data_IF_943239062626
#
_entry.id   IF_943239062626
#
_cell.length_a   1.000
_cell.length_b   1.000
_cell.length_c   1.000
_cell.angle_alpha   90.00
_cell.angle_beta   90.00
_cell.angle_gamma   90.00
#
_symmetry.space_group_name_H-M   'P 1'
#
loop_
_entity.id
_entity.type
_entity.pdbx_description
1 polymer ?
#
# COMPACT_ATOMS: atom_id res chain seq x y z
N UNK A 1 -18.53 9.54 7.22
CA UNK A 1 -18.77 8.03 7.81
C UNK A 1 -19.18 6.79 7.02
N UNK A 2 -20.39 7.23 6.79
CA UNK A 2 -21.24 6.08 6.40
C UNK A 2 -20.57 5.45 4.93
N UNK A 3 -20.81 6.54 4.03
CA UNK A 3 -20.01 6.13 2.61
C UNK A 3 -18.55 5.46 2.54
N UNK A 4 -17.60 5.69 3.50
CA UNK A 4 -16.63 5.10 3.98
C UNK A 4 -16.54 4.00 4.32
N UNK A 5 -17.71 3.29 4.81
CA UNK A 5 -18.23 2.05 5.80
C UNK A 5 -18.66 1.05 4.31
N UNK A 6 -18.80 1.86 3.48
CA UNK A 6 -19.51 0.57 2.58
C UNK A 6 -18.84 -0.09 1.77
N UNK A 7 -17.75 0.28 1.69
CA UNK A 7 -16.25 -0.01 0.69
C UNK A 7 -15.02 -0.72 1.91
N UNK A 8 -14.70 0.55 2.31
CA UNK A 8 -13.32 0.24 3.31
C UNK A 8 -14.15 -0.57 4.80
N UNK A 9 -14.79 -1.13 5.34
CA UNK A 9 -15.43 -1.72 6.58
C UNK A 9 -15.35 -0.55 7.46
N UNK A 10 -15.87 -0.88 8.69
CA UNK A 10 -15.61 -0.51 9.95
C UNK A 10 -14.57 -0.72 10.80
N UNK A 11 -14.09 -1.65 10.71
CA UNK A 11 -13.27 -2.64 10.57
C UNK A 11 -11.89 -1.89 10.18
N UNK A 12 -12.13 -0.95 8.66
CA UNK A 12 -11.00 -0.66 7.70
C UNK A 12 -10.16 -1.92 6.84
N UNK A 13 -10.70 -2.77 7.07
CA UNK A 13 -10.81 -4.14 6.19
C UNK A 13 -12.12 -3.80 4.31
N UNK A 14 -10.83 -3.92 3.65
CA UNK A 14 -11.71 -3.33 2.65
C UNK A 14 -12.63 -4.44 1.89
N UNK A 15 -14.11 -3.97 1.56
CA UNK A 15 -15.22 -5.41 1.21
C UNK A 15 -15.07 -6.21 -0.03
N UNK A 16 -13.83 -6.00 -1.16
CA UNK A 16 -13.29 -6.32 -2.13
C UNK A 16 -12.05 -6.42 -2.41
N UNK A 17 -11.63 -7.50 -3.20
CA UNK A 17 -9.80 -7.50 -3.10
C UNK A 17 -9.09 -6.37 -3.54
N UNK A 18 -10.22 -5.17 -4.65
CA UNK A 18 -9.69 -4.24 -5.05
C UNK A 18 -9.50 -2.85 -4.44
N UNK A 19 -10.57 -2.91 -3.49
CA UNK A 19 -10.23 -1.98 -2.24
C UNK A 19 -9.70 -2.14 -1.03
N UNK A 20 -8.81 -1.00 -1.18
CA UNK A 20 -7.52 -1.26 -0.31
C UNK A 20 -8.34 -1.12 1.16
N UNK A 21 -7.53 -2.26 2.43
CA UNK A 21 -7.53 -1.57 4.06
C UNK A 21 -6.64 -0.74 4.44
N UNK A 22 -7.37 0.12 4.89
CA UNK A 22 -7.10 1.33 5.84
C UNK A 22 -6.93 1.40 7.30
N UNK A 23 -7.18 0.49 7.68
CA UNK A 23 -6.68 0.31 9.10
C UNK A 23 -5.27 0.36 9.44
N UNK A 24 -5.09 0.84 10.59
CA UNK A 24 -3.62 1.23 10.49
C UNK A 24 -2.52 2.03 10.37
N UNK A 25 -3.21 2.44 8.78
CA UNK A 25 -2.29 3.24 8.11
C UNK A 25 -1.35 4.30 8.74
N UNK A 26 -0.95 5.19 8.46
CA UNK A 26 -0.38 6.05 8.61
C UNK A 26 -1.07 7.82 8.36
N UNK A 27 -1.60 8.36 9.32
CA UNK A 27 -2.62 9.03 9.40
C UNK A 27 -2.53 10.53 7.94
N UNK A 28 -1.03 10.34 8.13
CA UNK A 28 -0.54 11.37 7.05
C UNK A 28 -0.67 10.92 5.71
N UNK A 29 -0.13 9.81 5.75
CA UNK A 29 -0.10 9.11 4.15
C UNK A 29 -1.64 8.88 3.75
N UNK A 30 -3.19 8.59 4.79
CA UNK A 30 -3.98 8.60 4.10
C UNK A 30 -4.84 9.97 3.70
N UNK A 31 -4.48 10.81 4.42
CA UNK A 31 -4.81 12.33 4.06
C UNK A 31 -3.97 12.67 2.97
N UNK A 32 -2.70 12.49 2.59
CA UNK A 32 -2.34 12.86 1.33
C UNK A 32 -2.97 11.49 -0.31
N UNK A 33 -3.26 10.75 0.76
CA UNK A 33 -4.09 9.98 -0.42
C UNK A 33 -5.70 10.33 -0.93
N UNK A 34 -6.27 10.91 -0.14
CA UNK A 34 -7.82 11.48 -0.35
C UNK A 34 -7.59 12.77 -0.55
N UNK A 35 -6.84 13.42 -0.26
CA UNK A 35 -6.66 14.83 -1.17
C UNK A 35 -6.54 14.81 -2.50
N UNK A 36 -5.51 13.54 -2.63
CA UNK A 36 -4.60 13.47 -4.26
C UNK A 36 -6.19 13.06 -4.83
N UNK A 37 -7.17 12.33 -4.12
CA UNK A 37 -8.57 12.24 -5.19
C UNK A 37 -9.34 13.08 -5.25
N UNK A 38 -9.52 13.97 -4.61
CA UNK A 38 -10.03 15.48 -4.37
C UNK A 38 -9.70 16.60 -5.07
N UNK A 39 -8.22 16.58 -5.30
CA UNK A 39 -7.56 17.84 -6.27
C UNK A 39 -7.27 16.95 -7.94
N UNK A 40 -8.00 15.33 -8.08
CA UNK A 40 -8.06 14.67 -9.27
C UNK A 40 -6.16 14.92 -9.62
N UNK A 41 -5.45 14.84 -8.91
CA UNK A 41 -4.07 14.35 -8.92
C UNK A 41 -4.19 12.40 -9.08
N UNK A 42 -5.28 12.14 -8.23
CA UNK A 42 -5.04 10.04 -8.26
C UNK A 42 -6.46 10.06 -8.54
N UNK A 43 -6.86 9.38 -9.22
CA UNK A 43 -8.31 9.02 -9.91
C UNK A 43 -8.92 7.68 -9.79
N UNK A 44 -9.51 7.47 -9.41
CA UNK A 44 -10.41 6.35 -9.28
C UNK A 44 -11.74 6.08 -9.71
N UNK A 45 -12.43 4.64 -10.01
CA UNK A 45 -13.93 4.81 -10.56
C UNK A 45 -14.60 4.48 -8.79
N UNK A 46 -14.37 4.36 -8.13
CA UNK A 46 -14.44 4.79 -6.85
C UNK A 46 -14.90 5.17 -5.76
N UNK A 47 -13.34 5.87 -6.09
CA UNK A 47 -13.15 6.99 -5.17
C UNK A 47 -13.85 8.55 -5.54
N UNK A 48 -13.58 8.41 -7.17
CA UNK A 48 -13.76 9.61 -7.25
C UNK A 48 -15.03 10.31 -7.42
N UNK A 49 -16.41 9.46 -6.99
CA UNK A 49 -18.05 9.60 -6.74
C UNK A 49 -18.02 10.16 -5.08
N UNK A 50 -17.15 9.63 -4.30
CA UNK A 50 -17.60 9.84 -3.34
C UNK A 50 -16.58 11.23 -2.19
N UNK A 51 -15.13 11.03 -2.89
CA UNK A 51 -14.45 11.89 -2.11
C UNK A 51 -14.56 13.52 -3.00
N UNK A 52 -15.40 13.84 -4.14
CA UNK A 52 -15.98 15.41 -4.35
C UNK A 52 -17.49 15.62 -3.75
N UNK A 53 -17.88 14.54 -3.14
CA UNK A 53 -19.28 14.90 -2.45
C UNK A 53 -18.91 15.37 -1.05
N UNK A 54 -17.59 14.59 -0.11
CA UNK A 54 -17.19 14.84 0.85
C UNK A 54 -16.82 16.01 1.07
N UNK A 55 -16.63 16.62 2.38
CA UNK A 55 -15.99 17.74 2.73
C UNK A 55 -14.56 17.47 3.74
N UNK A 56 -13.55 18.44 3.08
CA UNK A 56 -12.01 18.03 3.34
C UNK A 56 -11.76 18.03 4.78
N UNK A 57 -12.53 18.66 5.64
CA UNK A 57 -12.59 18.46 7.25
C UNK A 57 -13.17 16.66 7.44
N UNK A 58 -14.33 16.15 6.65
CA UNK A 58 -14.79 15.12 6.93
C UNK A 58 -13.32 13.80 6.04
N UNK A 59 -13.01 14.43 5.61
CA UNK A 59 -12.25 13.51 4.60
C UNK A 59 -10.61 13.09 5.53
N UNK A 60 -9.69 13.92 6.39
CA UNK A 60 -9.19 15.04 7.35
C UNK A 60 -9.98 13.61 8.72
N UNK A 61 -11.32 13.42 9.15
CA UNK A 61 -11.61 12.72 10.23
C UNK A 61 -11.56 11.47 9.93
N UNK A 62 -12.32 11.06 8.68
CA UNK A 62 -12.02 9.58 8.13
C UNK A 62 -10.32 9.37 8.31
N UNK A 63 -9.39 9.76 7.84
CA UNK A 63 -8.02 9.51 7.86
C UNK A 63 -7.65 9.08 9.13
N UNK A 64 -8.08 10.01 10.15
CA UNK A 64 -7.70 9.98 11.37
C UNK A 64 -8.69 8.63 12.22
N UNK A 65 -9.74 8.13 12.23
CA UNK A 65 -10.28 6.99 12.23
C UNK A 65 -9.69 6.03 11.84
N UNK A 66 -9.33 6.02 10.36
CA UNK A 66 -8.86 4.35 9.97
C UNK A 66 -7.05 4.16 10.60
N UNK A 67 -6.51 5.44 10.29
CA UNK A 67 -5.31 5.38 11.32
C UNK A 67 -5.43 5.06 12.54
N UNK A 68 -6.54 5.19 13.22
CA UNK A 68 -6.29 4.55 14.93
C UNK A 68 -6.98 3.73 15.03
N UNK A 69 -7.46 2.75 14.18
CA UNK A 69 -7.72 1.28 14.08
C UNK A 69 -6.21 0.39 14.17
N UNK A 70 -6.00 -0.36 15.41
CA UNK A 70 -5.03 -0.86 15.82
C UNK A 70 -4.94 -2.40 14.54
N UNK A 71 -3.70 -2.64 14.38
CA UNK A 71 -3.44 -3.99 13.67
C UNK A 71 -2.12 -4.78 14.31
N UNK A 72 -2.52 -5.93 14.41
CA UNK A 72 -1.86 -6.73 15.13
C UNK A 72 -0.43 -6.67 13.85
N UNK A 73 0.77 -6.77 14.07
CA UNK A 73 1.79 -7.11 13.41
C UNK A 73 2.76 -8.46 14.15
N UNK A 74 3.52 -8.71 13.04
CA UNK A 74 3.91 -10.59 13.00
C UNK A 74 4.83 -10.31 14.63
N UNK A 75 4.62 -11.37 15.15
CA UNK A 75 5.31 -11.46 16.52
C UNK A 75 7.05 -10.87 16.34
N UNK A 76 7.47 -12.32 15.38
CA UNK A 76 8.98 -12.18 14.90
C UNK A 76 8.92 -11.43 13.41
N UNK A 77 9.64 -10.12 13.03
CA UNK A 77 9.54 -9.49 11.77
C UNK A 77 11.03 -10.00 11.06
N UNK A 78 11.12 -10.28 10.25
CA UNK A 78 11.92 -10.23 9.09
C UNK A 78 12.70 -9.30 8.69
N UNK A 79 14.31 -8.84 8.80
CA UNK A 79 14.96 -8.10 8.71
C UNK A 79 16.15 -8.35 7.59
N UNK A 80 16.52 -7.40 6.25
CA UNK A 80 17.21 -7.17 5.21
C UNK A 80 18.63 -7.95 5.73
N UNK A 81 18.90 -9.15 5.49
CA UNK A 81 19.78 -10.11 6.00
C UNK A 81 19.83 -11.41 6.74
N UNK A 82 18.57 -11.60 7.25
CA UNK A 82 17.92 -12.76 8.09
C UNK A 82 17.83 -14.04 7.49
N UNK A 83 18.05 -13.87 6.26
CA UNK A 83 17.48 -15.00 4.98
C UNK A 83 18.88 -14.70 3.35
N UNK A 84 19.19 -15.73 3.42
CA UNK A 84 19.85 -15.81 1.99
C UNK A 84 18.66 -15.06 1.06
N UNK A 85 19.02 -14.64 0.12
CA UNK A 85 18.12 -14.35 -1.45
C UNK A 85 17.80 -15.47 -2.23
N UNK A 86 18.87 -16.42 -2.61
CA UNK A 86 18.57 -18.03 -2.75
C UNK A 86 17.29 -18.56 -2.44
N UNK A 87 17.27 -18.60 -1.37
CA UNK A 87 16.38 -19.28 0.08
C UNK A 87 15.23 -18.74 -0.39
N UNK A 88 14.70 -17.28 -0.98
CA UNK A 88 13.40 -16.79 -1.18
C UNK A 88 12.22 -17.34 -2.20
N UNK A 89 11.53 -17.38 -2.22
CA UNK A 89 10.48 -16.93 -3.32
C UNK A 89 10.82 -15.82 -3.76
N UNK A 90 10.23 -15.54 -5.57
CA UNK A 90 10.82 -14.11 -6.06
C UNK A 90 10.33 -12.63 -5.00
N UNK A 91 8.90 -12.94 -4.68
CA UNK A 91 8.37 -11.66 -4.34
C UNK A 91 8.78 -11.62 -2.91
N UNK A 92 9.16 -12.32 -2.32
CA UNK A 92 10.09 -12.12 -0.76
C UNK A 92 11.51 -11.53 -1.22
N UNK A 93 11.98 -12.55 -2.52
CA UNK A 93 13.05 -12.07 -2.65
C UNK A 93 13.21 -10.68 -3.25
N UNK A 94 12.63 -10.05 -4.26
CA UNK A 94 12.18 -8.67 -4.48
C UNK A 94 12.11 -7.95 -3.23
N UNK A 95 11.35 -8.11 -1.97
CA UNK A 95 11.16 -7.22 -1.45
C UNK A 95 12.03 -7.27 -0.34
N UNK A 96 12.97 -7.67 -0.06
CA UNK A 96 14.50 -7.65 0.28
C UNK A 96 15.65 -7.43 -0.15
N UNK A 97 15.76 -7.93 -1.34
CA UNK A 97 16.70 -7.67 -2.01
C UNK A 97 16.77 -6.26 -3.21
N UNK A 98 15.81 -6.55 -3.73
CA UNK A 98 14.96 -5.71 -5.19
C UNK A 98 16.05 -5.94 -6.11
N UNK A 99 15.67 -5.19 -7.11
CA UNK A 99 16.15 -5.71 -8.48
C UNK A 99 17.50 -4.66 -8.81
N UNK A 100 18.84 -4.49 -8.52
CA UNK A 100 19.43 -3.16 -8.50
C UNK A 100 19.96 -2.79 -10.33
N UNK A 101 19.74 -3.68 -10.75
CA UNK A 101 19.97 -3.22 -12.44
C UNK A 101 18.76 -2.69 -12.72
N UNK A 102 18.23 -3.09 -12.53
CA UNK A 102 16.33 -2.50 -12.87
C UNK A 102 15.79 -1.29 -12.16
N UNK A 103 16.82 -0.46 -11.53
CA UNK A 103 16.41 0.48 -10.12
C UNK A 103 15.10 0.25 -9.80
N UNK A 104 15.07 -0.91 -9.09
CA UNK A 104 14.26 -1.22 -8.22
C UNK A 104 14.64 -1.84 -6.51
N UNK A 105 15.02 -0.76 -5.66
CA UNK A 105 15.60 -1.63 -4.39
C UNK A 105 14.63 -1.94 -3.77
N UNK A 106 15.32 -2.66 -2.74
CA UNK A 106 14.24 -3.35 -1.74
C UNK A 106 13.23 -2.81 -1.12
N UNK A 107 11.87 -3.20 -1.29
CA UNK A 107 10.82 -2.59 -1.32
C UNK A 107 10.79 -2.33 1.01
N UNK A 108 11.56 -3.22 1.34
CA UNK A 108 11.43 -3.13 3.05
C UNK A 108 12.34 -2.08 3.53
N UNK A 109 13.27 -1.62 2.34
CA UNK A 109 13.99 -0.58 2.74
C UNK A 109 12.95 0.84 3.30
N UNK A 110 12.36 0.76 2.85
CA UNK A 110 11.33 2.22 3.21
C UNK A 110 10.06 1.79 3.15
N UNK A 111 9.63 0.58 3.20
CA UNK A 111 8.09 0.12 3.84
C UNK A 111 8.20 -0.62 5.48
N UNK A 112 9.67 -0.82 5.50
CA UNK A 112 9.71 -1.53 6.81
C UNK A 112 9.81 -3.21 6.99
N UNK A 113 10.37 -3.93 7.63
CA UNK A 113 9.85 -5.20 7.83
C UNK A 113 8.94 -5.50 8.03
N UNK A 114 8.99 -6.57 6.88
CA UNK A 114 7.26 -7.04 5.94
C UNK A 114 6.52 -6.61 5.78
N UNK A 115 6.67 -5.43 5.51
CA UNK A 115 6.06 -4.29 4.99
C UNK A 115 5.06 -3.73 5.96
N UNK A 116 5.56 -3.56 7.58
CA UNK A 116 4.53 -2.81 8.60
C UNK A 116 4.72 -1.33 8.33
N UNK A 117 5.15 -0.51 7.10
CA UNK A 117 4.88 0.84 6.76
C UNK A 117 6.12 1.46 7.95
N UNK A 118 5.86 2.27 7.94
CA UNK A 118 6.90 3.70 8.39
C UNK A 118 6.36 4.90 8.57
N UNK A 119 5.76 5.27 9.70
CA UNK A 119 5.35 6.76 9.68
C UNK A 119 5.91 7.75 9.38
N UNK A 120 5.98 9.28 9.06
CA UNK A 120 4.50 9.58 8.58
C UNK A 120 4.15 8.80 6.90
N UNK A 121 4.72 8.35 6.35
CA UNK A 121 4.83 8.42 4.41
C UNK A 121 4.73 7.40 4.32
N UNK A 122 5.38 6.55 4.41
CA UNK A 122 5.87 4.85 3.78
C UNK A 122 4.74 4.51 4.42
N UNK A 123 3.66 4.11 3.12
CA UNK A 123 2.46 2.79 4.09
C UNK A 123 2.70 1.95 4.05
N UNK A 124 1.70 1.63 5.13
CA UNK A 124 1.91 -0.42 5.48
C UNK A 124 1.14 -1.20 4.06
N UNK A 125 2.36 -2.02 4.00
CA UNK A 125 1.74 -2.71 2.58
C UNK A 125 1.75 -4.36 2.89
N UNK A 126 1.99 -4.67 4.38
CA UNK A 126 1.44 -6.70 5.33
C UNK A 126 0.39 -6.48 5.21
N UNK A 127 -0.38 -7.76 4.88
CA UNK A 127 -2.06 -7.73 4.94
C UNK A 127 -2.72 -6.97 4.15
N UNK A 128 -2.51 -6.42 3.04
CA UNK A 128 -3.63 -5.40 2.43
C UNK A 128 -3.78 -6.42 1.48
N UNK A 129 -4.66 -5.89 0.41
CA UNK A 129 -5.62 -6.97 -0.63
C UNK A 129 -4.61 -6.80 -1.55
N UNK A 130 -4.56 -8.14 -2.15
CA UNK A 130 -3.22 -8.43 -3.44
C UNK A 130 -4.01 -7.55 -4.57
N UNK A 131 -5.18 -7.97 -4.70
CA UNK A 131 -5.63 -7.09 -6.81
C UNK A 131 -5.48 -5.80 -6.31
N UNK A 132 -5.73 -4.78 -5.13
CA UNK A 132 -5.68 -3.55 -4.46
C UNK A 132 -3.82 -3.38 -4.91
N UNK A 133 -2.75 -4.40 -4.54
CA UNK A 133 -1.24 -3.80 -4.49
C UNK A 133 -1.05 -3.71 -6.07
N UNK A 134 -1.56 -5.21 -6.89
CA UNK A 134 -1.05 -5.37 -7.62
C UNK A 134 -1.79 -4.12 -8.99
N UNK A 135 -2.80 -3.87 -8.91
CA UNK A 135 -3.60 -2.34 -9.37
C UNK A 135 -2.58 -1.16 -9.27
N UNK A 136 -1.89 -0.89 -8.17
CA UNK A 136 -1.63 0.46 -7.71
C UNK A 136 -0.11 0.22 -8.19
N UNK A 137 0.74 -0.71 -8.67
CA UNK A 137 2.09 -1.18 -8.92
C UNK A 137 1.59 -1.04 -10.24
N UNK A 138 0.82 -1.43 -11.30
CA UNK A 138 0.15 -1.30 -12.60
C UNK A 138 0.00 0.20 -13.06
N UNK A 139 -0.92 0.85 -12.22
CA UNK A 139 -1.01 2.17 -12.39
C UNK A 139 0.46 3.43 -12.44
N UNK A 140 1.14 2.74 -11.24
CA UNK A 140 2.11 3.74 -11.73
C UNK A 140 3.16 3.13 -12.86
N UNK A 141 3.33 2.03 -13.14
CA UNK A 141 3.54 1.67 -14.04
C UNK A 141 3.68 2.01 -15.42
N UNK A 142 1.93 2.40 -15.75
CA UNK A 142 1.42 3.32 -16.95
C UNK A 142 1.73 4.83 -16.29
N UNK A 143 1.63 5.49 -15.29
CA UNK A 143 2.11 6.50 -15.30
C UNK A 143 0.72 7.26 -14.95
N UNK A 144 -0.02 6.27 -14.52
CA UNK A 144 -1.77 6.85 -14.12
C UNK A 144 -2.16 6.94 -12.58
N UNK A 145 -0.85 7.06 -11.95
CA UNK A 145 -1.03 7.24 -9.80
C UNK A 145 0.10 8.27 -10.28
N UNK A 146 0.28 9.24 -9.37
CA UNK A 146 1.18 10.32 -9.02
C UNK A 146 2.04 9.51 -8.49
N UNK A 147 3.70 9.94 -8.22
CA UNK A 147 4.25 9.15 -8.41
C UNK A 147 4.98 8.85 -6.12
N UNK A 148 3.77 9.36 -5.59
CA UNK A 148 4.61 8.90 -3.82
C UNK A 148 5.16 10.34 -3.55
N UNK A 149 5.84 10.19 -1.99
CA UNK A 149 6.14 11.42 -1.49
C UNK A 149 8.11 11.36 -1.95
N UNK A 150 8.55 10.45 -2.31
CA UNK A 150 10.29 10.20 -3.02
C UNK A 150 10.01 10.36 -4.70
N UNK A 151 9.10 10.19 -4.81
CA UNK A 151 8.93 10.11 -6.62
C UNK A 151 9.31 8.98 -7.34
N UNK A 152 9.40 8.38 -6.48
CA UNK A 152 10.03 6.97 -6.53
C UNK A 152 9.54 5.32 -7.44
N UNK A 153 8.10 5.65 -6.85
CA UNK A 153 7.14 4.45 -6.86
C UNK A 153 6.90 4.22 -8.81
N UNK A 154 6.99 5.21 -9.57
CA UNK A 154 6.85 5.19 -10.57
C UNK A 154 8.34 4.46 -11.57
N UNK A 155 9.12 4.74 -11.22
CA UNK A 155 10.72 4.09 -11.41
C UNK A 155 10.16 2.75 -10.85
N UNK A 156 10.17 2.24 -9.81
CA UNK A 156 10.07 1.37 -9.32
C UNK A 156 9.37 0.40 -10.28
N UNK A 157 7.81 0.49 -10.47
CA UNK A 157 7.46 -0.25 -10.80
C UNK A 157 7.49 -0.99 -12.26
N UNK A 158 8.18 0.59 -12.89
CA UNK A 158 8.29 0.77 -14.20
C UNK A 158 9.94 -0.57 -14.67
N UNK A 159 10.45 -0.93 -13.64
CA UNK A 159 11.60 -2.08 -13.10
C UNK A 159 11.03 -3.67 -12.86
N UNK A 160 9.60 -3.53 -12.91
CA UNK A 160 9.01 -5.26 -12.34
C UNK A 160 8.35 -4.98 -13.41
N UNK A 161 8.82 -7.03 -13.91
CA UNK A 161 7.35 -7.50 -15.04
C UNK A 161 5.97 -7.92 -13.72
N UNK A 162 5.08 -8.37 -14.99
CA UNK A 162 3.98 -8.25 -14.34
C UNK A 162 3.89 -9.70 -13.47
N UNK A 163 4.50 -10.69 -13.78
CA UNK A 163 4.57 -11.64 -12.84
C UNK A 163 5.45 -11.61 -11.44
N UNK A 164 6.53 -10.21 -11.57
CA UNK A 164 7.22 -9.65 -10.43
C UNK A 164 6.20 -8.89 -9.38
N UNK A 165 5.16 -7.99 -10.17
CA UNK A 165 4.22 -7.23 -9.17
C UNK A 165 3.33 -8.25 -8.61
N UNK A 166 2.93 -9.34 -9.78
CA UNK A 166 1.93 -10.33 -8.58
C UNK A 166 2.28 -10.95 -7.65
N UNK A 167 4.01 -11.33 -7.67
CA UNK A 167 4.81 -11.97 -6.83
C UNK A 167 5.23 -11.25 -5.50
N UNK A 168 5.02 -9.90 -5.90
CA UNK A 168 5.13 -8.48 -4.00
C UNK A 168 4.23 -8.39 -3.72
N UNK A 169 2.86 -8.28 -4.62
CA UNK A 169 1.89 -8.31 -3.71
C UNK A 169 1.67 -9.45 -3.43
N UNK A 170 1.39 -10.81 -3.53
CA UNK A 170 1.05 -12.20 -2.99
C UNK A 170 2.21 -11.94 -1.43
N UNK A 171 3.38 -11.53 -1.81
CA UNK A 171 4.10 -11.88 -0.69
C UNK A 171 3.66 -10.50 0.43
N UNK A 172 3.25 -9.25 -0.39
CA UNK A 172 3.04 -8.54 1.34
C UNK A 172 1.60 -8.50 1.80
N UNK A 173 0.60 -9.31 0.60
CA UNK A 173 -0.50 -9.97 1.39
C UNK A 173 -0.60 -10.87 2.36
N UNK A 174 0.32 -11.82 2.15
CA UNK A 174 0.55 -13.02 2.83
C UNK A 174 1.36 -12.42 4.42
N UNK A 175 1.48 -11.50 4.66
CA UNK A 175 2.20 -11.28 5.52
C UNK A 175 1.53 -10.43 6.77
N UNK A 176 0.34 -10.38 6.23
CA UNK A 176 -0.92 -9.88 7.49
C UNK A 176 -1.03 -11.34 8.25
N UNK A 177 -1.17 -11.01 9.74
CA UNK A 177 -1.65 -12.10 10.64
C UNK A 177 -3.18 -12.59 9.92
N UNK A 178 -3.15 -13.80 10.32
CA UNK A 178 -4.79 -14.51 9.99
C UNK A 178 -5.62 -13.75 11.27
N UNK A 179 -6.71 -13.75 10.72
CA UNK A 179 -7.54 -12.95 11.29
C UNK A 179 -8.32 -14.03 12.23
#
# INVERSE_FOLDING_TARGET
MEACIDCHGADGVGRENTIPNLRGQPKAYLEAQVLAFKSGQRHSTFMDPVVHNVADEELIKAADFYASIAVSTPETLQWRGDKWPADMPLGERIAYSGKWNDKVPACVSCHGPNGVGVAPSFPMLMGQNKDYLVNQLKAWKSDQRPPGVLGSMVTIAKGLTDEEIEAVASYFTSQGGAQ
#
